data_IF_483800901516
#
_entry.id   IF_483800901516
#
_cell.length_a   1.000
_cell.length_b   1.000
_cell.length_c   1.000
_cell.angle_alpha   90.00
_cell.angle_beta   90.00
_cell.angle_gamma   90.00
#
_symmetry.space_group_name_H-M   'P 1'
#
loop_
_entity.id
_entity.type
_entity.pdbx_description
1 polymer ?
#
# COMPACT_ATOMS: atom_id res chain seq x y z
N UNK A 1 -15.23 3.19 3.75
CA UNK A 1 -14.53 2.88 4.78
C UNK A 1 -13.82 3.60 5.78
N UNK A 2 -13.15 3.86 7.31
CA UNK A 2 -12.48 4.73 8.03
C UNK A 2 -11.02 5.26 7.60
N UNK A 3 -11.25 6.43 7.53
CA UNK A 3 -10.03 7.45 6.70
C UNK A 3 -8.51 7.77 7.97
N UNK A 4 -9.04 6.76 9.17
CA UNK A 4 -8.37 7.12 10.70
C UNK A 4 -7.63 5.70 10.78
N UNK A 5 -6.23 6.14 10.99
CA UNK A 5 -5.53 4.24 11.74
C UNK A 5 -6.19 4.16 12.72
N UNK A 6 -5.87 2.76 12.26
CA UNK A 6 -6.47 2.06 13.51
C UNK A 6 -5.76 0.59 14.27
N UNK A 7 -5.56 0.46 14.98
CA UNK A 7 -4.26 -0.55 15.99
C UNK A 7 -4.38 -1.94 14.81
N UNK A 8 -5.29 -2.02 14.68
CA UNK A 8 -5.67 -3.42 14.00
C UNK A 8 -4.34 -3.02 12.74
N UNK A 9 -4.29 -2.42 11.94
CA UNK A 9 -3.07 -2.28 10.96
C UNK A 9 -1.28 -2.12 11.76
N UNK A 10 -0.96 -2.30 12.65
CA UNK A 10 -0.20 -2.73 13.53
C UNK A 10 0.17 -4.09 13.67
N UNK A 11 0.97 -4.62 12.92
CA UNK A 11 1.47 -6.27 12.74
C UNK A 11 2.54 -6.33 14.09
N UNK A 12 2.65 -5.55 14.57
CA UNK A 12 3.86 -5.30 15.62
C UNK A 12 5.08 -5.42 15.68
N UNK A 13 5.45 -5.05 14.14
CA UNK A 13 7.25 -4.79 14.01
C UNK A 13 7.52 -3.38 13.07
N UNK A 14 8.10 -3.11 14.16
CA UNK A 14 8.27 -1.32 14.60
C UNK A 14 8.81 -0.31 12.70
N UNK A 15 9.18 -0.74 12.55
CA UNK A 15 9.98 -0.81 10.71
C UNK A 15 8.69 -1.21 9.57
N UNK A 16 8.01 -2.25 10.02
CA UNK A 16 6.79 -2.26 8.93
C UNK A 16 5.57 -1.34 8.89
N UNK A 17 5.55 -1.50 10.37
CA UNK A 17 4.23 -0.39 11.02
C UNK A 17 4.89 1.30 10.43
N UNK A 18 5.99 1.50 10.65
CA UNK A 18 6.17 2.59 10.27
C UNK A 18 5.93 3.08 8.93
N UNK A 19 6.45 2.28 7.87
CA UNK A 19 5.92 2.11 6.79
C UNK A 19 4.98 2.18 6.02
N UNK A 20 3.71 1.34 6.75
CA UNK A 20 2.22 1.13 6.40
C UNK A 20 1.90 2.46 6.97
N UNK A 21 1.94 3.05 8.15
CA UNK A 21 1.34 4.24 8.20
C UNK A 21 1.73 5.69 7.39
N UNK A 22 3.14 5.88 6.81
CA UNK A 22 3.00 6.48 5.58
C UNK A 22 2.79 6.54 4.25
N UNK A 23 2.29 4.53 4.07
CA UNK A 23 1.69 4.48 2.84
C UNK A 23 -0.10 4.87 3.16
N UNK A 24 -0.30 4.60 4.41
CA UNK A 24 -1.80 4.68 4.42
C UNK A 24 -2.42 6.68 4.51
N UNK A 25 -1.27 7.42 4.84
CA UNK A 25 -1.46 8.86 4.55
C UNK A 25 -0.76 9.36 3.48
N UNK A 26 -0.44 8.95 2.92
CA UNK A 26 -0.19 8.87 1.26
C UNK A 26 -1.57 8.57 0.35
N UNK A 27 -2.36 7.60 0.72
CA UNK A 27 -3.26 7.14 0.36
C UNK A 27 -4.98 7.94 0.92
N UNK A 28 -4.51 8.29 1.78
CA UNK A 28 -5.46 9.66 2.43
C UNK A 28 -5.17 11.35 1.73
N UNK A 29 -3.90 11.55 1.09
CA UNK A 29 -3.80 12.80 0.62
C UNK A 29 -4.66 12.45 -0.72
N UNK A 30 -4.60 11.67 -1.27
CA UNK A 30 -5.07 11.52 -2.43
C UNK A 30 -6.45 11.54 -2.70
N UNK A 31 -6.94 11.27 -1.49
CA UNK A 31 -8.48 11.71 -0.91
C UNK A 31 -8.70 13.10 -0.39
N UNK A 32 -8.19 13.64 -0.01
CA UNK A 32 -8.24 15.05 0.26
C UNK A 32 -7.96 15.88 -0.25
N UNK A 33 -6.94 15.50 -1.55
CA UNK A 33 -6.41 16.57 -2.47
C UNK A 33 -7.81 16.55 -3.62
N UNK A 34 -8.73 15.64 -3.58
CA UNK A 34 -9.53 15.23 -4.62
C UNK A 34 -10.73 16.24 -3.58
N UNK A 35 -11.33 15.52 -2.68
CA UNK A 35 -12.30 16.28 -1.94
C UNK A 35 -11.67 18.15 -2.00
N UNK A 36 -10.89 18.65 -2.04
CA UNK A 36 -10.61 20.15 -1.86
C UNK A 36 -10.87 20.83 -3.57
N UNK A 37 -10.52 19.61 -4.31
CA UNK A 37 -10.68 20.14 -5.84
C UNK A 37 -9.45 20.66 -6.60
N UNK A 38 -8.72 19.74 -6.12
CA UNK A 38 -7.04 19.98 -6.67
C UNK A 38 -6.61 19.79 -7.77
N UNK A 39 -5.54 20.44 -8.50
CA UNK A 39 -5.40 20.10 -10.14
C UNK A 39 -5.31 18.61 -10.19
N UNK A 40 -5.69 18.52 -11.25
CA UNK A 40 -5.28 16.76 -11.45
C UNK A 40 -3.72 16.60 -11.71
N UNK A 41 -2.88 17.85 -12.19
CA UNK A 41 -1.24 17.32 -12.02
C UNK A 41 -0.46 16.96 -10.28
N UNK A 42 -1.79 17.69 -9.49
CA UNK A 42 -1.57 17.19 -7.90
C UNK A 42 -1.57 15.96 -8.07
N UNK A 43 -3.02 15.80 -8.19
CA UNK A 43 -3.31 14.52 -8.19
C UNK A 43 -2.39 13.00 -8.76
N UNK A 44 -2.24 13.15 -9.90
CA UNK A 44 -1.32 12.67 -10.40
C UNK A 44 -0.01 12.48 -9.99
N UNK A 45 0.33 13.45 -9.47
CA UNK A 45 1.68 13.39 -8.49
C UNK A 45 1.76 12.53 -7.22
N UNK A 46 0.60 12.81 -6.78
CA UNK A 46 0.42 11.89 -5.36
C UNK A 46 0.08 10.37 -5.73
N UNK A 47 -0.38 10.10 -6.92
CA UNK A 47 -0.75 8.38 -7.41
C UNK A 47 1.08 8.19 -7.63
N UNK A 48 1.65 8.98 -8.49
CA UNK A 48 2.81 8.44 -8.52
C UNK A 48 3.73 8.19 -7.04
N UNK A 49 3.40 9.45 -6.27
CA UNK A 49 4.43 9.49 -4.84
C UNK A 49 3.59 7.85 -4.12
N UNK A 50 2.58 7.60 -4.54
CA UNK A 50 1.92 6.55 -3.64
C UNK A 50 2.64 5.27 -4.19
N UNK A 51 2.27 4.94 -5.80
CA UNK A 51 3.18 3.65 -6.39
C UNK A 51 4.39 3.88 -5.67
N UNK A 52 5.27 4.77 -5.65
CA UNK A 52 6.66 4.47 -5.97
C UNK A 52 7.20 4.17 -4.33
N UNK A 53 6.48 4.61 -3.10
CA UNK A 53 6.08 4.24 -1.72
C UNK A 53 5.74 3.01 -1.45
N UNK A 54 4.96 2.29 -2.30
CA UNK A 54 4.66 1.13 -2.40
C UNK A 54 6.11 0.19 -2.65
N UNK A 55 6.24 0.51 -4.23
CA UNK A 55 7.73 -0.18 -4.04
C UNK A 55 8.53 -0.03 -3.14
N UNK A 56 9.14 1.21 -2.94
CA UNK A 56 9.81 0.77 -1.79
C UNK A 56 9.80 0.00 -0.52
N UNK A 57 8.65 -0.05 -0.02
CA UNK A 57 8.00 -0.55 0.72
C UNK A 57 7.95 -2.24 0.98
N UNK A 58 7.41 -2.99 -0.38
CA UNK A 58 7.64 -3.99 -0.56
C UNK A 58 8.72 -4.77 -0.58
N UNK A 59 10.16 -3.96 -1.06
CA UNK A 59 11.74 -4.00 -1.41
C UNK A 59 12.11 -4.40 0.15
N UNK A 60 11.85 -3.11 1.11
CA UNK A 60 11.99 -3.35 2.60
C UNK A 60 11.36 -4.80 3.05
N UNK A 61 10.17 -4.89 3.09
CA UNK A 61 9.70 -6.17 3.46
C UNK A 61 10.05 -7.44 2.88
N UNK A 62 10.39 -7.26 1.35
CA UNK A 62 11.12 -8.56 0.69
C UNK A 62 12.58 -8.88 1.30
N UNK A 63 13.22 -7.78 1.93
CA UNK A 63 14.76 -8.40 1.71
C UNK A 63 14.45 -8.60 3.59
N UNK A 64 13.50 -8.05 3.94
CA UNK A 64 13.09 -8.86 5.63
C UNK A 64 13.00 -10.51 5.63
N UNK A 65 12.22 -10.67 4.73
CA UNK A 65 11.74 -12.05 4.02
C UNK A 65 12.79 -12.88 3.92
N UNK A 66 13.60 -12.48 3.14
CA UNK A 66 14.99 -12.93 2.55
C UNK A 66 15.62 -13.47 3.75
N UNK A 67 15.76 -12.63 4.83
CA UNK A 67 17.16 -12.49 5.68
C UNK A 67 16.27 -13.44 6.66
N UNK A 68 15.91 -13.47 6.95
CA UNK A 68 14.63 -14.91 7.95
C UNK A 68 14.27 -15.44 7.09
N UNK A 69 14.37 -16.15 5.84
CA UNK A 69 14.33 -17.13 5.36
C UNK A 69 12.62 -17.65 5.08
N UNK A 70 11.75 -16.54 4.98
CA UNK A 70 10.12 -16.64 5.38
C UNK A 70 9.60 -17.31 4.13
N UNK A 71 9.04 -19.01 4.89
CA UNK A 71 8.56 -19.75 3.52
C UNK A 71 7.71 -19.48 2.37
N UNK A 72 6.83 -18.26 2.94
CA UNK A 72 5.99 -17.81 1.93
C UNK A 72 6.31 -16.77 1.19
N UNK A 73 7.47 -16.65 1.09
CA UNK A 73 7.83 -15.42 0.67
C UNK A 73 7.51 -15.20 -1.28
N UNK A 74 7.38 -16.15 -1.96
CA UNK A 74 7.09 -16.27 -3.35
C UNK A 74 5.60 -15.81 -3.34
N UNK A 75 4.61 -16.50 -2.68
CA UNK A 75 3.47 -16.03 -2.89
C UNK A 75 2.87 -14.81 -2.04
N UNK A 76 3.74 -13.83 -1.04
CA UNK A 76 3.46 -12.81 -0.39
C UNK A 76 3.86 -11.91 -1.60
N UNK A 77 4.96 -12.22 -2.35
CA UNK A 77 5.59 -11.14 -3.06
C UNK A 77 4.78 -11.17 -4.58
N UNK A 78 3.77 -12.10 -4.92
CA UNK A 78 2.78 -12.25 -6.16
C UNK A 78 1.80 -10.89 -5.57
N UNK A 79 1.44 -10.75 -4.57
CA UNK A 79 0.53 -9.54 -3.91
C UNK A 79 0.99 -8.48 -3.77
N UNK A 80 2.03 -8.10 -3.59
CA UNK A 80 3.07 -7.22 -3.82
C UNK A 80 2.79 -6.44 -5.35
N UNK A 81 3.28 -7.34 -6.47
CA UNK A 81 3.16 -7.42 -7.55
C UNK A 81 2.07 -7.04 -8.56
N UNK A 82 1.06 -7.89 -7.68
CA UNK A 82 -0.32 -8.35 -8.32
C UNK A 82 -1.10 -6.24 -8.06
N UNK A 83 -0.76 -5.67 -6.89
CA UNK A 83 -1.20 -4.31 -6.69
C UNK A 83 0.02 -3.24 -7.30
N UNK A 84 0.89 -3.66 -8.03
CA UNK A 84 1.76 -2.95 -8.32
C UNK A 84 1.28 -2.64 -10.30
N UNK A 85 0.84 -3.81 -10.74
CA UNK A 85 -0.23 -3.92 -12.01
C UNK A 85 -1.29 -3.28 -11.99
N UNK A 86 -1.95 -3.40 -10.73
CA UNK A 86 -3.46 -2.71 -10.45
C UNK A 86 -2.76 -1.12 -10.71
N UNK A 87 -2.07 -0.65 -10.09
CA UNK A 87 -1.37 0.76 -9.73
C UNK A 87 -0.96 1.24 -10.67
N UNK A 88 -0.17 0.42 -11.66
CA UNK A 88 -0.17 1.09 -13.42
C UNK A 88 -1.25 1.35 -14.02
N UNK A 89 -2.33 0.56 -14.10
CA UNK A 89 -3.54 0.76 -14.87
C UNK A 89 -4.28 1.79 -14.36
N UNK A 90 -4.39 1.99 -13.30
CA UNK A 90 -4.92 3.31 -12.67
C UNK A 90 -4.53 4.20 -13.14
N UNK A 91 -3.35 4.61 -13.32
CA UNK A 91 -1.95 5.88 -13.58
C UNK A 91 -2.61 6.02 -15.44
N UNK A 92 -2.47 4.97 -16.02
CA UNK A 92 -3.30 5.12 -17.31
C UNK A 92 -4.81 5.42 -17.65
N UNK A 93 -5.24 5.10 -17.23
CA UNK A 93 -6.64 5.56 -16.80
C UNK A 93 -6.98 6.89 -16.20
N UNK A 94 -6.64 7.73 -15.38
CA UNK A 94 -6.30 8.26 -15.06
C UNK A 94 -6.00 9.54 -15.59
N UNK A 95 -4.68 8.90 -16.85
CA UNK A 95 -4.32 10.01 -17.78
C UNK A 95 -5.26 10.53 -18.92
N UNK A 96 -6.15 8.98 -19.21
CA UNK A 96 -7.11 9.05 -20.35
C UNK A 96 -8.26 9.71 -19.85
N UNK A 97 -8.62 9.99 -18.69
CA UNK A 97 -9.67 10.82 -18.12
C UNK A 97 -10.95 9.56 -17.97
N UNK A 98 -10.51 8.49 -17.96
CA UNK A 98 -11.48 7.56 -17.57
C UNK A 98 -11.65 7.11 -16.07
N UNK A 99 -10.51 7.28 -15.73
CA UNK A 99 -10.27 6.57 -13.86
C UNK A 99 -11.18 7.74 -12.92
N UNK A 100 -11.69 7.35 -11.45
CA UNK A 100 -12.38 7.75 -10.83
C UNK A 100 -11.19 7.60 -9.54
N UNK A 101 -11.21 9.11 -9.19
CA UNK A 101 -10.30 8.88 -7.99
C UNK A 101 -10.91 7.87 -6.47
N UNK A 102 -12.03 8.47 -6.36
CA UNK A 102 -12.90 7.83 -5.52
C UNK A 102 -12.74 6.08 -5.12
N UNK A 103 -12.93 5.50 -6.96
CA UNK A 103 -12.53 3.71 -6.57
C UNK A 103 -11.11 3.78 -6.63
N UNK A 104 -10.24 4.44 -6.59
CA UNK A 104 -8.70 4.10 -6.49
C UNK A 104 -8.46 4.17 -5.19
N UNK A 105 -9.21 5.17 -4.42
CA UNK A 105 -8.83 5.18 -2.50
C UNK A 105 -9.34 4.23 -2.40
N UNK A 106 -10.39 3.62 -2.51
CA UNK A 106 -11.22 2.57 -2.50
C UNK A 106 -10.56 1.44 -1.90
N UNK A 107 -10.27 1.20 -3.24
CA UNK A 107 -9.33 -0.08 -3.92
C UNK A 107 -8.21 -0.20 -3.27
N UNK A 108 -7.74 0.95 -3.08
CA UNK A 108 -6.04 1.02 -1.77
C UNK A 108 -6.18 0.65 -0.78
N UNK A 109 -7.28 1.39 -0.09
CA UNK A 109 -7.43 0.83 1.24
C UNK A 109 -8.17 -0.47 1.61
N UNK A 110 -8.73 -1.19 0.54
CA UNK A 110 -9.08 -2.57 0.68
C UNK A 110 -7.90 -3.58 0.75
N UNK A 111 -7.26 -2.95 -0.60
CA UNK A 111 -5.51 -3.74 -0.72
C UNK A 111 -4.92 -3.57 0.67
N UNK A 112 -4.74 -2.40 1.15
CA UNK A 112 -4.14 -2.48 2.65
C UNK A 112 -4.84 -3.35 3.62
N UNK A 113 -6.51 -3.06 4.04
CA UNK A 113 -6.80 -3.89 4.82
C UNK A 113 -6.45 -5.20 4.95
N UNK A 114 -6.76 -5.60 3.56
CA UNK A 114 -7.06 -6.84 3.39
C UNK A 114 -5.06 -7.47 3.82
N UNK A 115 -4.42 -7.03 3.13
CA UNK A 115 -2.74 -7.85 3.15
C UNK A 115 -1.79 -7.39 4.20
N UNK A 116 -2.52 -6.28 4.93
CA UNK A 116 -1.91 -5.88 6.29
C UNK A 116 -2.13 -6.97 7.57
N UNK A 117 -3.52 -7.12 7.49
CA UNK A 117 -4.34 -7.53 8.45
C UNK A 117 -4.49 -9.02 8.20
N UNK A 118 -3.76 -9.98 7.34
CA UNK A 118 -3.31 -11.11 6.83
C UNK A 118 -2.07 -11.67 6.52
N UNK A 119 -1.59 -10.76 5.43
CA UNK A 119 -0.33 -11.45 4.74
C UNK A 119 1.27 -11.11 5.89
N UNK A 120 1.09 -9.72 5.95
CA UNK A 120 1.64 -9.04 7.03
C UNK A 120 1.82 -9.34 8.13
N UNK A 121 0.76 -9.84 8.94
CA UNK A 121 0.75 -10.54 9.98
C UNK A 121 1.10 -11.49 10.64
N UNK A 122 1.35 -12.19 9.36
CA UNK A 122 1.73 -14.00 9.23
C UNK A 122 3.26 -13.69 9.29
N UNK A 123 4.21 -12.88 8.46
CA UNK A 123 5.15 -12.45 8.13
C UNK A 123 5.77 -11.88 9.66
N UNK A 124 5.30 -11.00 10.81
CA UNK A 124 5.74 -10.72 11.79
C UNK A 124 5.49 -11.71 12.74
N UNK A 125 4.51 -12.75 12.70
CA UNK A 125 4.26 -14.04 13.62
C UNK A 125 5.70 -15.08 13.26
N UNK A 126 5.99 -14.89 12.06
CA UNK A 126 7.22 -15.82 11.75
C UNK A 126 8.78 -14.81 12.34
N UNK A 127 8.76 -13.67 12.10
CA UNK A 127 10.09 -13.19 12.76
C UNK A 127 9.91 -13.06 13.85
N UNK A 128 9.47 -13.08 15.14
CA UNK A 128 9.12 -13.17 16.42
C UNK A 128 9.39 -14.45 16.70
N UNK A 129 9.01 -15.47 15.79
CA UNK A 129 9.44 -17.17 16.44
C UNK A 129 10.96 -17.58 15.98
N UNK A 130 11.42 -16.59 15.17
CA UNK A 130 13.08 -17.09 14.80
C UNK A 130 14.36 -16.19 15.86
#
# INVERSE_FOLDING_TARGET
>A
MSMEWQKKFEVGHYKIDLEHRVFFELVKSIAAAEAHGASRDKIRRLIAETAKYAEFHFLSEENIMIDVGYPEFEEHREHHQSLMRNMQKYVVSFESGDSNIHDLVGFLLDWFVKHTTTEDLLLSKYIKQA
#
